data_IF_729690548435
#
_entry.id   IF_729690548435
#
_cell.length_a   1.000
_cell.length_b   1.000
_cell.length_c   1.000
_cell.angle_alpha   90.00
_cell.angle_beta   90.00
_cell.angle_gamma   90.00
#
_symmetry.space_group_name_H-M   'P 1'
#
loop_
_entity.id
_entity.type
_entity.pdbx_description
1 polymer ?
#
# COMPACT_ATOMS: atom_id res chain seq x y z
N UNK A 1 0.26 7.20 -19.39
CA UNK A 1 0.78 8.13 -19.23
C UNK A 1 2.05 9.16 -18.83
N UNK A 2 2.74 10.32 -19.29
CA UNK A 2 4.35 11.22 -19.24
C UNK A 2 4.73 10.69 -17.58
N UNK A 3 3.84 10.29 -17.16
CA UNK A 3 4.17 11.21 -15.48
C UNK A 3 4.67 9.38 -14.69
N UNK A 4 4.24 8.29 -15.75
CA UNK A 4 4.63 6.63 -15.13
C UNK A 4 6.19 6.22 -14.87
N UNK A 5 6.79 5.77 -13.80
CA UNK A 5 8.01 6.13 -13.58
C UNK A 5 8.61 4.44 -14.15
N UNK A 6 9.70 4.48 -14.18
CA UNK A 6 10.92 3.63 -14.73
C UNK A 6 10.22 1.90 -14.66
N UNK A 7 9.91 2.04 -12.93
CA UNK A 7 9.86 0.62 -12.06
C UNK A 7 10.65 1.21 -11.02
N UNK A 8 10.93 -0.31 -10.14
CA UNK A 8 11.58 -0.42 -9.16
C UNK A 8 13.21 -0.39 -8.94
N UNK A 9 14.12 -0.18 -8.85
CA UNK A 9 15.24 -0.35 -8.84
C UNK A 9 15.64 -1.82 -8.34
N UNK A 10 16.59 -2.38 -8.94
CA UNK A 10 16.23 -3.54 -8.77
C UNK A 10 16.20 -4.67 -8.29
N UNK A 11 14.40 -4.23 -8.58
CA UNK A 11 12.99 -5.27 -7.95
C UNK A 11 12.22 -5.32 -9.82
N UNK A 12 12.81 -5.89 -10.61
CA UNK A 12 12.20 -6.48 -12.04
C UNK A 12 11.09 -7.25 -11.49
N UNK A 13 11.00 -8.17 -10.66
CA UNK A 13 9.35 -8.93 -10.73
C UNK A 13 8.48 -8.25 -10.66
N UNK A 14 8.75 -7.33 -8.79
CA UNK A 14 7.76 -5.97 -8.95
C UNK A 14 7.82 -5.20 -9.93
N UNK A 15 8.20 -4.92 -10.44
CA UNK A 15 8.28 -3.96 -11.61
C UNK A 15 6.86 -4.20 -12.80
N UNK A 16 7.35 -5.52 -13.12
CA UNK A 16 6.46 -6.07 -14.21
C UNK A 16 5.01 -6.61 -13.03
N UNK A 17 5.19 -6.76 -12.26
CA UNK A 17 3.68 -6.99 -11.70
C UNK A 17 3.08 -5.60 -11.25
N UNK A 18 3.67 -4.66 -11.05
CA UNK A 18 2.91 -3.05 -10.73
C UNK A 18 2.86 -2.17 -12.08
N UNK A 19 3.82 -2.31 -12.86
CA UNK A 19 4.17 -1.85 -14.19
C UNK A 19 3.35 -2.37 -15.70
N UNK A 20 2.16 -2.66 -15.53
CA UNK A 20 1.36 -3.07 -16.67
C UNK A 20 1.70 -2.37 -17.73
N UNK A 21 1.27 -3.09 -19.35
CA UNK A 21 1.13 -2.60 -20.94
C UNK A 21 -0.31 -2.26 -20.19
N UNK A 22 -0.59 -0.55 -20.51
CA UNK A 22 -2.13 0.05 -20.90
C UNK A 22 -2.78 0.09 -22.14
N UNK A 23 -3.90 -0.90 -21.76
CA UNK A 23 -5.28 -1.37 -22.59
C UNK A 23 -5.86 -0.05 -23.33
N UNK A 24 -5.68 1.14 -22.48
CA UNK A 24 -6.50 2.08 -23.47
C UNK A 24 -5.47 2.79 -24.13
N UNK A 25 -3.89 2.74 -24.34
CA UNK A 25 -3.36 3.84 -24.84
C UNK A 25 -1.68 2.52 -25.27
N UNK A 26 -2.00 2.31 -26.76
CA UNK A 26 -1.38 1.09 -26.90
C UNK A 26 0.24 1.88 -27.31
N UNK A 27 1.15 1.08 -26.28
CA UNK A 27 2.54 1.34 -26.41
C UNK A 27 2.63 1.87 -25.31
N UNK A 28 2.48 2.56 -24.79
CA UNK A 28 2.17 3.29 -22.71
C UNK A 28 2.27 2.31 -21.98
N UNK A 29 2.42 2.62 -20.65
CA UNK A 29 2.29 1.83 -19.52
C UNK A 29 1.50 2.37 -18.40
N UNK A 30 0.84 1.66 -17.74
CA UNK A 30 0.03 2.05 -16.36
C UNK A 30 0.85 1.59 -15.50
N UNK A 31 0.16 2.05 -14.27
CA UNK A 31 0.82 1.81 -12.72
C UNK A 31 -0.77 1.16 -11.42
N UNK A 32 -0.73 0.06 -11.43
CA UNK A 32 -1.25 -0.36 -10.20
C UNK A 32 -1.54 0.37 -8.88
N UNK A 33 -2.03 1.23 -8.90
CA UNK A 33 -1.56 2.36 -7.48
C UNK A 33 -2.46 1.26 -6.30
N UNK A 34 -2.74 0.23 -6.06
CA UNK A 34 -3.29 -0.45 -5.02
C UNK A 34 -5.11 0.65 -4.36
N UNK A 35 -5.06 1.87 -4.99
CA UNK A 35 -6.24 2.77 -4.21
C UNK A 35 -7.98 2.05 -5.15
N UNK A 36 -8.93 2.08 -4.37
CA UNK A 36 -9.94 1.99 -4.80
C UNK A 36 -10.51 3.10 -4.82
N UNK A 37 -11.78 3.35 -6.11
CA UNK A 37 -11.68 4.87 -6.53
C UNK A 37 -12.95 4.34 -7.26
N UNK A 38 -14.17 5.17 -7.44
CA UNK A 38 -15.25 5.64 -8.90
C UNK A 38 -14.85 6.85 -9.09
N UNK A 39 -15.83 6.83 -10.33
CA UNK A 39 -16.46 8.01 -10.82
C UNK A 39 -17.66 8.25 -10.54
N UNK A 40 -17.66 10.18 -10.38
CA UNK A 40 -18.54 10.71 -9.76
C UNK A 40 -20.08 11.57 -11.27
N UNK A 41 -20.87 11.47 -11.42
CA UNK A 41 -21.60 12.16 -12.32
C UNK A 41 -21.35 13.24 -12.73
N UNK A 42 -20.38 14.47 -12.00
CA UNK A 42 -19.86 15.35 -12.57
C UNK A 42 -18.43 15.24 -12.81
N UNK A 43 -17.86 14.02 -13.34
CA UNK A 43 -16.67 13.81 -14.03
C UNK A 43 -15.38 13.71 -12.50
N UNK A 44 -15.89 14.00 -11.23
CA UNK A 44 -14.50 13.63 -10.64
C UNK A 44 -14.03 12.07 -9.83
N UNK A 45 -13.06 12.15 -9.32
CA UNK A 45 -13.19 10.98 -8.91
C UNK A 45 -12.93 10.98 -7.45
N UNK A 46 -13.73 9.98 -6.66
CA UNK A 46 -13.73 9.50 -5.06
C UNK A 46 -13.18 8.44 -4.89
N UNK A 47 -12.02 8.64 -3.90
CA UNK A 47 -11.37 7.95 -3.35
C UNK A 47 -12.29 7.16 -2.15
N UNK A 48 -11.70 5.60 -2.40
CA UNK A 48 -12.97 4.66 -1.53
C UNK A 48 -11.58 3.99 -0.55
N UNK A 49 -10.78 4.15 -0.42
CA UNK A 49 -9.87 3.46 0.43
C UNK A 49 -8.38 2.58 -0.88
N UNK A 50 -7.87 1.57 0.15
CA UNK A 50 -6.67 0.99 -0.21
C UNK A 50 -7.32 -0.37 -0.14
N UNK A 51 -7.01 -1.31 -1.55
CA UNK A 51 -7.39 -2.94 -1.40
C UNK A 51 -6.17 -3.44 -0.69
N UNK A 52 -5.43 -3.26 -0.23
CA UNK A 52 -4.10 -3.65 0.05
C UNK A 52 -4.67 -3.10 2.27
N UNK A 53 -3.18 -3.27 2.97
CA UNK A 53 -3.44 -2.67 4.12
C UNK A 53 -2.49 -1.67 4.35
N UNK A 54 -2.39 -1.42 3.23
CA UNK A 54 -0.83 -0.02 3.68
C UNK A 54 -1.69 1.07 4.20
N UNK A 55 -1.11 1.79 4.84
CA UNK A 55 -1.81 3.30 5.92
C UNK A 55 -0.91 4.56 5.76
N UNK A 56 -1.87 5.58 5.64
CA UNK A 56 -1.39 7.23 5.92
C UNK A 56 -1.12 7.47 7.25
N UNK A 57 -0.04 7.84 7.40
CA UNK A 57 -0.40 7.98 9.08
C UNK A 57 0.40 9.45 9.52
N UNK A 58 0.22 10.55 9.66
CA UNK A 58 1.16 11.67 9.93
C UNK A 58 2.03 11.98 8.53
N UNK A 59 0.85 11.68 7.73
CA UNK A 59 2.04 12.19 6.00
C UNK A 59 3.00 10.96 5.36
N UNK A 60 3.38 10.08 6.76
CA UNK A 60 3.88 8.61 5.91
C UNK A 60 3.40 7.91 5.52
N UNK A 61 3.44 7.44 4.33
CA UNK A 61 2.77 6.17 3.55
C UNK A 61 3.63 5.04 4.20
N UNK A 62 3.10 4.12 5.07
CA UNK A 62 3.43 2.73 6.15
C UNK A 62 3.12 1.78 5.28
N UNK A 63 3.43 0.75 4.74
CA UNK A 63 3.31 -0.53 4.80
C UNK A 63 3.46 -1.58 6.00
N UNK A 64 2.67 -2.01 6.67
CA UNK A 64 2.52 -3.12 8.03
C UNK A 64 3.03 -3.99 7.74
N UNK A 65 3.30 -4.49 6.78
CA UNK A 65 3.85 -6.00 6.60
C UNK A 65 5.41 -5.86 7.38
N UNK A 66 6.05 -4.72 6.38
CA UNK A 66 7.48 -4.22 6.71
C UNK A 66 7.65 -4.12 8.54
N UNK A 67 7.28 -3.76 9.15
CA UNK A 67 6.87 -3.86 10.32
C UNK A 67 6.68 -5.11 10.85
N UNK A 68 5.57 -5.75 10.37
CA UNK A 68 5.29 -7.42 10.75
C UNK A 68 6.64 -8.03 10.76
N UNK A 69 7.37 -7.90 9.40
CA UNK A 69 8.57 -8.69 9.13
C UNK A 69 9.37 -8.78 10.67
N UNK A 70 9.94 -7.35 10.27
CA UNK A 70 10.76 -7.23 11.68
C UNK A 70 10.41 -7.71 13.15
N UNK A 71 9.38 -7.87 13.81
CA UNK A 71 8.66 -7.83 14.66
C UNK A 71 8.49 -9.37 14.85
N UNK A 72 8.33 -10.18 13.74
CA UNK A 72 8.82 -11.27 13.13
C UNK A 72 10.14 -12.30 14.10
N UNK A 73 11.22 -11.62 13.36
CA UNK A 73 12.85 -11.76 14.13
C UNK A 73 12.63 -11.62 15.41
N UNK A 74 11.96 -11.25 16.33
CA UNK A 74 11.92 -11.43 17.90
C UNK A 74 11.81 -12.83 18.23
N UNK A 75 13.02 -13.45 19.29
CA UNK A 75 12.34 -14.57 19.48
C UNK A 75 11.20 -15.21 20.14
N UNK A 76 10.72 -13.91 20.95
CA UNK A 76 9.84 -14.31 21.96
C UNK A 76 8.03 -13.63 21.30
N UNK A 77 8.37 -13.69 19.64
CA UNK A 77 7.25 -13.15 19.28
C UNK A 77 6.98 -14.55 18.70
N UNK A 78 5.18 -14.61 18.58
CA UNK A 78 5.05 -16.27 17.77
C UNK A 78 3.60 -15.96 16.82
N UNK A 79 3.06 -14.63 16.92
CA UNK A 79 2.17 -14.55 16.33
C UNK A 79 2.07 -13.29 16.36
N UNK A 80 2.28 -11.95 14.91
CA UNK A 80 2.42 -10.54 15.38
C UNK A 80 0.85 -10.10 14.24
N UNK A 81 0.41 -9.12 14.54
CA UNK A 81 -0.67 -8.29 13.15
C UNK A 81 -0.27 -6.56 13.64
N UNK A 82 -0.12 -5.61 12.40
CA UNK A 82 0.50 -4.32 12.21
C UNK A 82 -0.73 -4.16 11.85
N UNK A 83 -1.38 -2.73 12.38
CA UNK A 83 -2.59 -2.01 11.94
C UNK A 83 -2.72 -0.78 12.32
N UNK A 84 -3.23 -0.18 11.51
CA UNK A 84 -3.85 1.76 11.98
C UNK A 84 -4.85 1.45 12.85
N UNK A 85 -5.09 2.24 13.50
CA UNK A 85 -5.96 2.75 14.68
C UNK A 85 -6.39 4.01 14.84
N UNK A 86 -7.84 4.46 14.68
CA UNK A 86 -8.21 6.04 14.82
C UNK A 86 -8.73 5.85 15.97
N UNK A 87 -7.88 6.77 16.57
CA UNK A 87 -8.79 7.41 18.15
C UNK A 87 -8.41 8.49 18.19
N UNK A 88 -9.10 9.59 18.94
CA UNK A 88 -9.29 10.94 19.11
C UNK A 88 -8.92 11.74 17.55
N UNK A 89 -9.40 10.89 16.68
CA UNK A 89 -9.04 11.84 15.71
C UNK A 89 -7.57 11.86 14.87
N UNK A 90 -6.91 11.25 15.89
CA UNK A 90 -5.42 10.62 15.33
C UNK A 90 -5.45 9.48 15.08
N UNK A 91 -4.84 8.75 13.62
CA UNK A 91 -4.37 7.54 13.22
C UNK A 91 -3.17 7.24 13.65
N UNK A 92 -2.52 6.38 14.98
CA UNK A 92 -1.71 5.61 15.47
C UNK A 92 -1.37 3.89 14.74
N UNK A 93 0.20 3.90 14.66
CA UNK A 93 0.44 2.38 14.01
C UNK A 93 0.24 1.19 15.58
N UNK A 94 -0.41 0.32 15.72
CA UNK A 94 -0.32 -0.38 16.77
C UNK A 94 -0.31 -2.24 16.52
N UNK A 95 0.50 -2.57 17.00
CA UNK A 95 1.00 -3.88 16.88
C UNK A 95 0.38 -4.63 18.09
N UNK A 96 -0.11 -5.79 17.47
CA UNK A 96 -0.53 -6.63 18.12
C UNK A 96 0.00 -7.59 18.28
N UNK A 97 0.70 -8.21 19.31
CA UNK A 97 1.71 -9.77 19.70
C UNK A 97 1.33 -11.49 20.66
N UNK A 98 1.52 -11.88 19.97
CA UNK A 98 1.33 -13.29 20.97
C UNK A 98 2.84 -13.96 21.41
N UNK A 99 2.60 -13.97 22.58
CA UNK A 99 4.17 -14.45 22.97
C UNK A 99 4.67 -15.31 24.07
N UNK A 100 5.66 -16.61 24.13
CA UNK A 100 6.20 -17.12 24.83
C UNK A 100 6.68 -16.11 25.89
#
# INVERSE_FOLDING_TARGET
GAGVARGYLNRPELTEERFLDDPFYRGERMYQTGDLARWLPDGTVEWLGRMDGQVKIRGYRIEPGEVEEELRQIDRVREEAVGARAEGGETELCAYIEGQ
#
